data_IF_756310513651
#
_entry.id   IF_756310513651
#
_cell.length_a   1.000
_cell.length_b   1.000
_cell.length_c   1.000
_cell.angle_alpha   90.00
_cell.angle_beta   90.00
_cell.angle_gamma   90.00
#
_symmetry.space_group_name_H-M   'P 1'
#
loop_
_entity.id
_entity.type
_entity.pdbx_description
1 polymer ?
#
# COMPACT_ATOMS: atom_id res chain seq x y z
N UNK A 1 -5.12 -2.60 3.29
CA UNK A 1 -5.75 -2.42 2.31
C UNK A 1 -4.93 -2.95 0.60
N UNK A 2 -5.60 -3.27 -0.18
CA UNK A 2 -4.76 -4.02 -1.22
C UNK A 2 -5.73 -4.35 -2.07
N UNK A 3 -5.60 -4.73 -3.39
CA UNK A 3 -5.89 -5.59 -4.55
C UNK A 3 -7.25 -5.27 -4.35
N UNK A 4 -8.15 -4.90 -5.18
CA UNK A 4 -9.60 -5.39 -5.22
C UNK A 4 -9.74 -6.17 -6.40
N UNK A 5 -11.51 -7.16 -6.22
CA UNK A 5 -11.85 -7.52 -7.29
C UNK A 5 -12.59 -7.54 -8.03
N UNK A 6 -12.07 -7.85 -9.53
CA UNK A 6 -13.18 -7.73 -10.79
C UNK A 6 -12.70 -6.65 -11.92
N UNK A 7 -13.24 -6.32 -12.67
CA UNK A 7 -12.66 -5.30 -13.98
C UNK A 7 -12.69 -4.16 -13.83
N UNK A 8 -14.09 -3.79 -13.32
CA UNK A 8 -14.47 -2.42 -13.77
C UNK A 8 -14.64 -1.55 -12.45
N UNK A 9 -13.82 -0.15 -12.94
CA UNK A 9 -13.27 0.48 -12.40
C UNK A 9 -14.22 1.31 -12.08
N UNK A 10 -15.11 1.60 -12.75
CA UNK A 10 -16.42 2.48 -11.96
C UNK A 10 -17.69 2.02 -10.85
N UNK A 11 -17.62 0.53 -11.35
CA UNK A 11 -17.68 -0.40 -10.25
C UNK A 11 -17.22 -0.37 -9.02
N UNK A 12 -16.15 -0.38 -9.27
CA UNK A 12 -15.27 -0.37 -7.64
C UNK A 12 -15.41 0.82 -7.29
N UNK A 13 -15.05 1.95 -8.13
CA UNK A 13 -15.06 3.52 -7.19
C UNK A 13 -16.44 3.34 -6.30
N UNK A 14 -17.32 3.39 -7.13
CA UNK A 14 -19.34 3.74 -6.97
C UNK A 14 -19.03 2.97 -5.41
N UNK A 15 -18.25 1.84 -5.28
CA UNK A 15 -18.80 0.74 -3.99
C UNK A 15 -17.72 1.74 -3.33
N UNK A 16 -16.81 1.62 -2.94
CA UNK A 16 -15.62 2.06 -2.38
C UNK A 16 -16.16 3.47 -1.42
N UNK A 17 -16.48 4.75 -2.33
CA UNK A 17 -16.88 5.83 -2.12
C UNK A 17 -18.31 5.72 -1.18
N UNK A 18 -19.23 4.56 -1.87
CA UNK A 18 -20.62 4.66 -1.41
C UNK A 18 -20.49 3.79 0.06
N UNK A 19 -19.41 3.08 -0.04
CA UNK A 19 -19.34 2.36 1.78
C UNK A 19 -18.37 2.93 3.13
N UNK A 20 -17.46 3.84 1.90
CA UNK A 20 -16.38 4.78 2.48
C UNK A 20 -16.62 6.15 2.70
N UNK A 21 -17.93 6.45 3.19
CA UNK A 21 -17.70 8.38 3.42
C UNK A 21 -16.90 8.29 4.56
N UNK A 22 -16.63 10.05 4.86
CA UNK A 22 -16.33 10.88 5.85
C UNK A 22 -16.94 10.16 7.23
N UNK A 23 -16.10 9.65 8.47
CA UNK A 23 -14.53 10.15 8.52
C UNK A 23 -13.56 8.54 7.96
N UNK A 24 -14.67 7.72 7.02
CA UNK A 24 -13.15 6.50 6.46
C UNK A 24 -12.40 7.31 5.41
N UNK A 25 -11.79 6.32 5.11
CA UNK A 25 -10.45 6.62 3.61
C UNK A 25 -10.89 5.98 2.84
N UNK A 26 -11.48 6.31 1.53
CA UNK A 26 -11.86 5.61 0.55
C UNK A 26 -10.61 5.91 0.16
N UNK A 27 -10.51 4.71 -1.14
CA UNK A 27 -9.33 4.64 -1.90
C UNK A 27 -8.99 4.27 -3.49
N UNK A 28 -8.90 5.02 -4.29
CA UNK A 28 -8.01 4.50 -5.45
C UNK A 28 -8.26 3.37 -5.99
N UNK A 29 -8.72 1.88 -6.13
CA UNK A 29 -9.05 0.23 -6.82
C UNK A 29 -7.91 0.21 -7.48
N UNK A 30 -6.93 -0.68 -7.24
CA UNK A 30 -6.15 -1.39 -7.78
C UNK A 30 -6.55 -2.84 -8.20
N UNK A 31 -7.23 -3.11 -9.55
CA UNK A 31 -7.84 -3.89 -10.17
C UNK A 31 -6.57 -4.74 -11.12
N UNK A 32 -6.19 -5.68 -10.36
CA UNK A 32 -5.52 -6.51 -11.18
C UNK A 32 -5.97 -7.90 -12.16
N UNK A 33 -7.28 -7.99 -12.16
CA UNK A 33 -8.29 -9.10 -13.24
C UNK A 33 -8.34 -8.57 -14.34
N UNK A 34 -8.07 -7.09 -14.48
CA UNK A 34 -7.74 -6.49 -16.20
C UNK A 34 -6.51 -6.55 -16.53
N UNK A 35 -5.56 -7.67 -15.95
CA UNK A 35 -4.36 -8.20 -16.87
C UNK A 35 -3.21 -7.46 -16.55
N UNK A 36 -2.41 -7.56 -17.71
CA UNK A 36 -1.21 -7.19 -17.53
C UNK A 36 -1.51 -5.49 -17.54
N UNK A 37 -0.58 -4.59 -16.54
CA UNK A 37 -0.48 -3.40 -16.69
C UNK A 37 -1.41 -3.11 -15.52
N UNK A 38 -2.41 -3.74 -15.02
CA UNK A 38 -3.48 -3.14 -13.95
C UNK A 38 -2.57 -3.74 -12.63
N UNK A 39 -1.73 -4.86 -12.99
CA UNK A 39 -1.06 -5.65 -11.52
C UNK A 39 -0.50 -4.30 -10.74
N UNK A 40 0.27 -4.55 -9.48
CA UNK A 40 0.39 -3.13 -9.01
C UNK A 40 1.69 -2.95 -9.48
N UNK A 41 2.69 -4.18 -9.85
CA UNK A 41 4.22 -3.85 -10.25
C UNK A 41 4.48 -2.78 -11.41
N UNK A 42 3.03 -3.57 -12.97
CA UNK A 42 3.29 -2.76 -13.74
C UNK A 42 2.72 -1.80 -13.77
N UNK A 43 1.88 -1.19 -13.07
CA UNK A 43 0.73 0.14 -12.44
C UNK A 43 2.17 0.88 -11.83
N UNK A 44 2.90 0.79 -10.83
CA UNK A 44 4.22 1.83 -10.38
C UNK A 44 4.84 1.63 -11.56
N UNK A 45 5.47 0.54 -12.18
CA UNK A 45 6.47 0.60 -13.09
C UNK A 45 6.01 1.79 -14.27
N UNK A 46 5.15 2.17 -14.32
CA UNK A 46 4.57 3.13 -15.19
C UNK A 46 4.74 4.42 -14.96
N UNK A 47 5.26 4.93 -13.72
CA UNK A 47 5.09 5.97 -12.81
C UNK A 47 6.67 6.25 -12.79
N UNK A 48 7.56 5.38 -13.42
CA UNK A 48 9.16 6.02 -13.52
C UNK A 48 9.48 6.76 -14.72
N UNK A 49 10.07 7.46 -14.27
CA UNK A 49 10.75 8.58 -15.04
C UNK A 49 12.40 7.87 -15.34
N UNK A 50 12.43 8.12 -16.78
CA UNK A 50 13.97 8.20 -17.60
C UNK A 50 13.97 6.64 -17.80
N UNK A 51 13.41 5.63 -17.05
CA UNK A 51 13.40 4.03 -17.11
C UNK A 51 11.99 3.67 -17.65
N UNK A 52 12.10 2.61 -18.32
CA UNK A 52 10.80 1.89 -18.90
C UNK A 52 10.78 0.51 -18.88
N UNK A 53 9.73 -0.32 -19.05
CA UNK A 53 9.40 -1.75 -18.95
C UNK A 53 8.55 -2.39 -20.10
N UNK A 54 8.60 -3.64 -20.45
CA UNK A 54 7.87 -4.12 -20.66
C UNK A 54 7.79 -5.54 -19.93
N UNK A 55 7.27 -6.51 -20.68
CA UNK A 55 6.36 -7.76 -20.17
C UNK A 55 7.62 -8.74 -20.66
N UNK A 56 7.83 -9.76 -20.01
CA UNK A 56 8.31 -11.47 -20.77
C UNK A 56 7.89 -12.21 -19.97
N UNK A 57 7.84 -13.31 -21.00
CA UNK A 57 7.30 -14.75 -19.91
C UNK A 57 8.11 -15.03 -18.14
N UNK A 58 8.89 -14.07 -17.76
CA UNK A 58 9.36 -14.28 -16.41
C UNK A 58 9.40 -13.41 -16.01
N UNK A 59 8.25 -12.55 -16.32
CA UNK A 59 7.56 -10.65 -15.68
C UNK A 59 8.02 -9.68 -16.29
N UNK A 60 8.08 -8.68 -15.65
CA UNK A 60 8.10 -6.87 -15.63
C UNK A 60 10.08 -6.89 -16.10
N UNK A 61 10.28 -6.62 -16.67
CA UNK A 61 11.54 -6.29 -17.50
C UNK A 61 11.99 -4.68 -17.45
N UNK A 62 13.26 -4.42 -16.86
CA UNK A 62 13.83 -2.73 -17.31
C UNK A 62 13.84 -2.90 -18.94
N UNK A 63 13.74 -1.96 -19.38
CA UNK A 63 13.98 -1.60 -21.17
C UNK A 63 14.25 -0.01 -21.27
N UNK A 64 15.35 0.43 -22.17
CA UNK A 64 15.62 1.63 -22.59
C UNK A 64 15.07 2.34 -23.08
N UNK A 65 13.03 1.77 -23.58
CA UNK A 65 12.73 2.80 -24.56
C UNK A 65 11.07 2.64 -24.13
N UNK A 66 10.13 3.30 -23.83
CA UNK A 66 8.67 2.83 -23.89
C UNK A 66 8.22 2.26 -24.52
N UNK A 67 7.49 0.38 -24.64
CA UNK A 67 7.04 -0.29 -25.25
C UNK A 67 5.51 -0.29 -25.35
N UNK A 68 4.98 -1.27 -25.92
CA UNK A 68 3.60 -1.22 -25.75
C UNK A 68 2.74 -1.36 -24.47
N UNK A 69 3.70 -2.71 -23.57
CA UNK A 69 2.99 -2.58 -21.82
C UNK A 69 3.13 -1.73 -21.20
N UNK A 70 4.22 -0.91 -21.43
CA UNK A 70 4.22 0.79 -20.77
C UNK A 70 3.36 1.27 -21.01
N UNK A 71 2.65 1.79 -22.31
CA UNK A 71 1.63 2.77 -22.49
C UNK A 71 0.15 2.14 -22.23
N UNK A 72 -0.10 0.38 -22.10
CA UNK A 72 -0.89 -0.06 -21.60
C UNK A 72 -1.31 -0.19 -20.30
N UNK A 73 -0.22 -0.19 -19.70
CA UNK A 73 -0.20 -0.04 -17.96
C UNK A 73 -0.27 1.52 -17.60
N UNK A 74 0.24 2.49 -18.76
CA UNK A 74 0.16 4.19 -18.01
C UNK A 74 -1.64 4.19 -18.75
N UNK A 75 -2.02 3.79 -19.91
CA UNK A 75 -3.54 4.07 -20.12
C UNK A 75 -4.37 3.81 -19.12
N UNK A 76 -4.46 2.32 -18.49
CA UNK A 76 -5.32 1.74 -17.73
C UNK A 76 -5.22 2.60 -16.22
N UNK A 77 -4.06 2.69 -15.88
CA UNK A 77 -3.66 3.34 -14.60
C UNK A 77 -4.66 5.25 -15.04
N UNK A 78 -4.56 5.73 -15.99
CA UNK A 78 -5.04 6.86 -16.90
C UNK A 78 -6.82 6.78 -16.22
N UNK A 79 -6.74 5.62 -17.21
CA UNK A 79 -8.53 4.99 -17.03
C UNK A 79 -9.05 5.11 -15.57
N UNK A 80 -8.51 4.86 -14.84
CA UNK A 80 -8.72 4.89 -13.02
C UNK A 80 -8.68 6.02 -12.74
N UNK A 81 -7.90 6.86 -12.59
CA UNK A 81 -7.73 7.91 -12.32
C UNK A 81 -8.94 8.94 -12.99
N UNK A 82 -9.10 8.71 -14.08
CA UNK A 82 -10.28 9.70 -14.97
C UNK A 82 -11.63 9.13 -14.53
N UNK A 83 -12.15 8.05 -14.30
CA UNK A 83 -13.20 7.12 -13.51
C UNK A 83 -12.73 7.62 -12.19
N UNK A 84 -12.13 7.97 -11.39
CA UNK A 84 -12.32 8.15 -10.14
C UNK A 84 -12.47 9.96 -9.90
N UNK A 85 -13.01 10.84 -10.89
CA UNK A 85 -12.95 12.35 -10.99
C UNK A 85 -14.18 12.18 -11.74
N UNK A 86 -15.22 10.87 -12.17
CA UNK A 86 -16.61 10.95 -12.78
C UNK A 86 -16.94 10.52 -11.48
N UNK A 87 -16.69 9.46 -10.93
CA UNK A 87 -17.15 9.75 -9.60
C UNK A 87 -17.33 10.34 -8.35
N UNK A 88 -16.20 11.11 -8.25
CA UNK A 88 -15.96 12.21 -7.08
C UNK A 88 -16.43 13.51 -7.52
N UNK A 89 -16.90 13.85 -8.82
CA UNK A 89 -17.03 15.04 -9.27
C UNK A 89 -18.61 14.89 -9.41
N UNK A 90 -19.39 13.87 -9.08
CA UNK A 90 -21.12 13.43 -9.47
C UNK A 90 -21.55 13.52 -7.50
N UNK A 91 -20.93 13.66 -6.45
CA UNK A 91 -20.67 13.82 -5.31
C UNK A 91 -21.16 14.27 -4.54
N UNK A 92 -22.49 14.91 -3.78
CA UNK A 92 -23.02 16.05 -3.06
C UNK A 92 -22.37 16.38 -2.13
N UNK A 93 -21.44 14.83 -1.49
CA UNK A 93 -20.16 15.62 -0.68
C UNK A 93 -18.92 14.27 -0.89
N UNK A 94 -17.82 15.48 -0.97
CA UNK A 94 -16.69 14.74 -1.75
C UNK A 94 -16.12 14.36 -0.24
N UNK A 95 -15.48 13.45 -0.20
CA UNK A 95 -14.64 12.69 0.74
C UNK A 95 -13.59 14.07 1.13
N UNK A 96 -13.26 14.15 2.07
CA UNK A 96 -12.21 15.01 2.62
C UNK A 96 -10.76 14.39 2.51
N UNK A 97 -10.24 12.99 2.48
CA UNK A 97 -9.35 12.40 2.56
C UNK A 97 -9.55 11.35 1.33
N UNK A 98 -8.27 10.58 0.65
CA UNK A 98 -8.22 9.89 -0.52
C UNK A 98 -6.84 9.10 -0.59
N UNK A 99 -7.14 8.21 -0.57
CA UNK A 99 -6.01 7.33 -0.46
C UNK A 99 -5.55 6.45 -1.98
N UNK A 100 -4.22 6.71 -1.91
CA UNK A 100 -3.80 5.84 -3.29
C UNK A 100 -2.80 5.17 -2.48
N UNK A 101 -2.47 4.38 -3.01
CA UNK A 101 -0.97 2.74 -3.40
C UNK A 101 -0.16 2.64 -4.30
N UNK A 102 1.18 2.77 -4.46
CA UNK A 102 2.29 2.22 -5.15
C UNK A 102 3.16 0.88 -4.50
N UNK A 103 3.88 0.29 -5.35
CA UNK A 103 4.96 -0.42 -4.63
C UNK A 103 6.01 0.27 -4.20
N UNK A 104 6.31 0.27 -2.96
CA UNK A 104 7.72 0.54 -2.69
C UNK A 104 8.99 -0.43 -3.51
N UNK A 105 10.30 0.92 -3.58
CA UNK A 105 11.23 0.75 -3.82
C UNK A 105 12.07 -0.75 -4.05
N UNK A 106 11.94 -1.43 -2.81
CA UNK A 106 12.87 -2.10 -2.78
C UNK A 106 11.97 -3.65 -3.58
N UNK A 107 10.56 -3.93 -3.05
CA UNK A 107 9.80 -4.63 -3.37
C UNK A 107 9.62 -4.39 -4.99
N UNK A 108 9.63 -3.00 -5.51
CA UNK A 108 9.55 -3.27 -7.52
C UNK A 108 11.09 -3.55 -7.61
N UNK A 109 12.31 -3.33 -6.67
CA UNK A 109 13.41 -3.90 -7.07
C UNK A 109 13.00 -5.62 -7.25
N UNK A 110 12.57 -5.74 -6.19
CA UNK A 110 12.73 -7.81 -6.36
C UNK A 110 11.66 -7.81 -7.47
N UNK A 111 10.63 -7.14 -8.08
CA UNK A 111 9.42 -7.29 -8.99
C UNK A 111 10.08 -7.76 -10.30
N UNK A 112 10.83 -6.26 -10.57
CA UNK A 112 11.66 -5.83 -12.09
C UNK A 112 12.75 -6.73 -12.35
N UNK A 113 13.07 -7.21 -13.26
CA UNK A 113 14.27 -7.99 -14.03
C UNK A 113 15.00 -6.84 -14.68
N UNK A 114 16.63 -7.01 -15.00
CA UNK A 114 17.18 -6.63 -15.87
C UNK A 114 17.15 -7.15 -17.36
N UNK A 115 17.46 -6.69 -17.97
CA UNK A 115 17.79 -7.29 -19.62
C UNK A 115 18.93 -8.79 -19.34
N UNK A 116 19.78 -8.72 -18.44
CA UNK A 116 20.02 -9.99 -17.84
C UNK A 116 19.28 -11.15 -17.62
N UNK A 117 18.16 -10.91 -17.49
CA UNK A 117 16.94 -11.59 -17.06
C UNK A 117 17.50 -11.61 -15.18
N UNK A 118 17.94 -11.72 -14.44
CA UNK A 118 18.03 -11.37 -12.86
C UNK A 118 16.78 -10.36 -12.29
N UNK A 119 16.76 -10.61 -11.33
CA UNK A 119 16.00 -8.75 -10.64
C UNK A 119 17.01 -8.19 -10.41
N UNK A 120 16.08 -6.83 -10.56
CA UNK A 120 16.69 -5.46 -10.43
C UNK A 120 17.63 -5.35 -8.83
N UNK A 121 17.02 -6.06 -8.09
CA UNK A 121 17.67 -6.02 -6.78
C UNK A 121 18.61 -6.91 -6.69
N UNK A 122 19.84 -7.33 -7.66
CA UNK A 122 20.98 -7.93 -7.24
C UNK A 122 21.93 -6.57 -7.51
N UNK A 123 21.82 -6.06 -8.52
CA UNK A 123 22.85 -4.51 -8.64
C UNK A 123 22.30 -3.18 -7.75
N UNK A 124 23.37 -2.73 -7.43
CA UNK A 124 23.43 -1.57 -6.29
C UNK A 124 22.65 -0.08 -6.69
N UNK A 125 23.11 -0.22 -8.48
CA UNK A 125 23.28 1.05 -9.11
C UNK A 125 21.33 0.82 -9.35
N UNK A 126 21.09 -0.58 -10.20
CA UNK A 126 19.83 -0.47 -10.47
C UNK A 126 18.63 -0.09 -9.21
N UNK A 127 19.10 -0.53 -7.73
CA UNK A 127 18.25 -0.05 -6.64
C UNK A 127 18.12 1.06 -6.44
N UNK A 128 18.88 1.87 -6.58
CA UNK A 128 19.57 3.48 -6.38
C UNK A 128 18.98 3.88 -7.36
N UNK A 129 18.89 3.53 -8.64
CA UNK A 129 18.42 4.42 -9.87
C UNK A 129 16.60 4.03 -10.08
N UNK A 130 15.85 2.91 -9.67
CA UNK A 130 14.44 2.84 -9.53
C UNK A 130 14.38 3.71 -8.11
N UNK A 131 14.82 3.76 -6.75
CA UNK A 131 14.50 4.79 -5.89
C UNK A 131 13.97 6.01 -6.52
N UNK A 132 14.97 6.61 -7.06
CA UNK A 132 15.38 8.14 -8.31
C UNK A 132 13.99 8.20 -8.54
N UNK A 133 14.47 7.33 -9.75
CA UNK A 133 13.26 7.53 -10.63
C UNK A 133 12.37 7.47 -10.36
N UNK A 134 11.47 6.24 -9.37
CA UNK A 134 10.20 6.12 -9.09
C UNK A 134 9.91 7.73 -8.01
N UNK A 135 10.87 8.31 -6.91
CA UNK A 135 11.13 9.43 -6.79
C UNK A 135 10.28 10.89 -7.70
N UNK A 136 11.35 10.57 -8.67
CA UNK A 136 10.99 11.54 -9.57
C UNK A 136 9.05 11.75 -10.10
N UNK A 137 8.66 10.30 -10.59
CA UNK A 137 7.43 10.18 -11.21
C UNK A 137 6.36 10.57 -10.20
N UNK A 138 6.65 10.11 -8.86
CA UNK A 138 5.13 10.10 -8.23
C UNK A 138 4.61 11.46 -7.87
N UNK A 139 5.42 12.37 -8.46
CA UNK A 139 5.03 14.06 -8.20
C UNK A 139 3.83 14.13 -9.21
N UNK A 140 4.06 13.97 -10.40
CA UNK A 140 2.99 13.94 -11.72
C UNK A 140 1.85 12.75 -11.41
N UNK A 141 2.04 11.66 -10.91
CA UNK A 141 0.88 10.62 -10.34
C UNK A 141 0.36 11.42 -9.11
N UNK A 142 0.38 12.31 -8.20
CA UNK A 142 -0.23 12.83 -7.63
C UNK A 142 -1.01 13.79 -7.78
N UNK A 143 -0.44 15.01 -8.67
CA UNK A 143 -0.95 15.84 -9.18
C UNK A 143 -2.21 15.50 -10.58
N UNK A 144 -2.18 14.36 -10.63
CA UNK A 144 -2.95 13.88 -11.93
C UNK A 144 -4.31 13.47 -11.13
N UNK A 145 -3.91 12.33 -10.09
CA UNK A 145 -4.92 12.24 -8.71
C UNK A 145 -5.98 13.42 -7.80
N UNK A 146 -4.78 14.36 -7.58
CA UNK A 146 -5.13 15.71 -6.85
C UNK A 146 -6.23 16.61 -7.77
N UNK A 147 -6.15 16.60 -9.11
CA UNK A 147 -6.96 17.37 -9.62
C UNK A 147 -8.09 16.53 -9.93
N UNK A 148 -7.82 15.11 -9.97
CA UNK A 148 -9.48 14.29 -10.01
C UNK A 148 -10.27 14.36 -8.92
N UNK A 149 -9.65 14.62 -7.69
CA UNK A 149 -10.40 14.86 -6.21
C UNK A 149 -10.04 16.47 -5.61
N UNK A 150 -10.63 17.42 -6.07
CA UNK A 150 -10.12 18.61 -5.89
C UNK A 150 -10.28 19.06 -4.21
N UNK A 151 -9.51 19.46 -3.68
CA UNK A 151 -9.66 19.56 -1.87
C UNK A 151 -9.95 18.66 -1.02
N UNK A 152 -9.84 17.18 -1.65
CA UNK A 152 -9.25 15.91 -0.87
C UNK A 152 -7.52 15.73 -0.46
N UNK A 153 -7.27 15.35 0.64
CA UNK A 153 -6.13 15.29 0.82
C UNK A 153 -5.59 13.82 0.69
N UNK A 154 -4.65 13.53 -0.12
CA UNK A 154 -4.10 12.47 -0.16
C UNK A 154 -3.34 11.77 0.56
N UNK A 155 -3.71 10.38 1.18
CA UNK A 155 -2.81 9.74 2.01
C UNK A 155 -2.43 8.65 1.09
N UNK A 156 -1.27 8.32 1.13
CA UNK A 156 0.01 7.32 0.47
C UNK A 156 0.37 6.14 1.33
N UNK A 157 0.19 5.16 0.71
CA UNK A 157 0.29 3.70 0.95
C UNK A 157 1.60 3.23 0.06
N UNK A 158 2.87 3.07 0.25
CA UNK A 158 3.81 2.04 -0.08
C UNK A 158 3.67 0.71 0.40
N UNK A 159 3.22 -0.16 -0.65
CA UNK A 159 3.59 -1.26 -0.78
C UNK A 159 4.48 -1.98 -0.80
N UNK A 160 5.18 -2.52 0.69
CA UNK A 160 6.61 -3.61 0.88
C UNK A 160 6.58 -5.14 0.96
N UNK A 161 6.11 -5.65 -0.17
CA UNK A 161 5.31 -7.03 0.40
C UNK A 161 6.52 -7.95 0.39
N UNK A 162 7.73 -7.70 0.04
CA UNK A 162 9.06 -8.45 -0.71
C UNK A 162 10.18 -8.11 0.25
N UNK A 163 9.53 -7.09 1.43
CA UNK A 163 10.82 -6.29 2.33
C UNK A 163 11.44 -7.53 3.52
N UNK A 164 10.75 -8.11 3.94
CA UNK A 164 11.53 -9.17 4.94
C UNK A 164 12.44 -10.07 4.03
N UNK A 165 11.85 -10.54 2.67
CA UNK A 165 12.99 -11.53 1.74
C UNK A 165 14.23 -10.66 1.49
N UNK A 166 13.83 -9.29 0.98
CA UNK A 166 15.06 -8.39 0.45
C UNK A 166 15.63 -8.49 1.79
N UNK A 167 15.66 -8.22 2.74
CA UNK A 167 16.68 -7.74 3.66
C UNK A 167 17.21 -9.09 4.58
N UNK A 168 16.27 -10.37 4.41
CA UNK A 168 17.11 -11.97 4.71
C UNK A 168 17.88 -12.08 4.10
N UNK A 169 17.73 -11.62 2.39
CA UNK A 169 18.44 -12.17 1.63
C UNK A 169 17.96 -13.48 1.21
N UNK A 170 16.98 -13.42 0.98
CA UNK A 170 16.03 -15.29 0.88
C UNK A 170 15.66 -14.82 -0.80
N UNK A 171 15.30 -14.17 -1.20
CA UNK A 171 14.78 -13.98 -2.69
C UNK A 171 15.84 -14.86 -3.78
N UNK A 172 14.83 -15.93 -4.25
CA UNK A 172 15.97 -16.73 -5.44
C UNK A 172 16.50 -15.87 -6.94
N UNK A 173 17.58 -16.49 -6.91
CA UNK A 173 18.21 -16.10 -8.10
C UNK A 173 17.63 -16.55 -9.15
N UNK A 174 17.93 -16.03 -10.50
CA UNK A 174 16.85 -16.51 -11.71
C UNK A 174 16.93 -17.77 -12.08
N UNK A 175 18.05 -18.65 -11.86
CA UNK A 175 18.41 -19.82 -11.66
C UNK A 175 17.87 -20.96 -10.79
N UNK A 176 17.14 -20.00 -9.68
CA UNK A 176 16.67 -20.91 -8.50
C UNK A 176 17.36 -21.75 -7.61
N UNK A 177 18.95 -21.70 -8.05
CA UNK A 177 19.73 -22.28 -7.08
C UNK A 177 20.22 -21.56 -5.71
N UNK A 178 20.22 -20.32 -5.66
CA UNK A 178 20.80 -19.22 -5.15
C UNK A 178 19.78 -18.23 -4.87
N UNK A 179 20.30 -18.10 -3.47
CA UNK A 179 19.57 -16.52 -3.15
C UNK A 179 20.02 -15.44 -3.56
N UNK A 180 19.51 -13.87 -3.37
CA UNK A 180 19.91 -12.61 -3.54
C UNK A 180 20.98 -12.19 -2.30
N UNK A 181 22.08 -11.50 -2.24
CA UNK A 181 22.62 -11.08 -1.05
C UNK A 181 21.30 -10.37 -0.51
N UNK A 182 21.51 -10.07 0.97
CA UNK A 182 20.75 -9.31 2.04
C UNK A 182 21.04 -8.13 1.58
N UNK A 183 20.06 -7.06 1.28
CA UNK A 183 20.42 -5.40 1.48
C UNK A 183 20.16 -5.16 2.61
N UNK A 184 21.52 -4.39 2.11
CA UNK A 184 21.55 -3.45 4.06
C UNK A 184 20.64 -2.46 4.19
N UNK A 185 19.93 -2.90 5.31
CA UNK A 185 19.27 -1.87 5.91
C UNK A 185 19.68 -0.84 6.34
N UNK A 186 20.47 -0.01 6.38
CA UNK A 186 20.48 1.50 6.27
C UNK A 186 20.65 2.20 4.34
N UNK A 187 20.31 0.69 3.05
CA UNK A 187 20.34 1.12 2.04
C UNK A 187 18.74 1.27 1.66
N UNK A 188 18.15 0.35 2.12
CA UNK A 188 16.77 0.15 2.32
C UNK A 188 16.17 1.45 3.01
N UNK A 189 16.18 2.29 3.80
CA UNK A 189 16.21 3.04 4.47
C UNK A 189 16.39 4.47 3.89
N UNK A 190 17.68 4.64 3.08
CA UNK A 190 17.95 5.69 2.15
C UNK A 190 16.99 5.79 1.01
N UNK A 191 16.69 4.29 0.00
CA UNK A 191 15.59 4.38 -0.63
C UNK A 191 14.17 4.63 -0.41
N UNK A 192 13.55 4.04 0.91
CA UNK A 192 12.17 4.75 1.27
C UNK A 192 12.32 6.26 1.65
N UNK A 193 13.76 7.16 2.15
CA UNK A 193 13.77 8.23 2.27
C UNK A 193 13.60 9.01 1.13
N UNK A 194 13.99 8.59 0.32
CA UNK A 194 14.22 9.12 -1.10
C UNK A 194 12.73 9.32 -1.81
N UNK A 195 12.17 8.31 -1.59
CA UNK A 195 10.80 8.23 -2.01
C UNK A 195 9.54 9.16 -1.28
N UNK A 196 9.71 8.69 0.03
CA UNK A 196 8.97 10.13 1.09
C UNK A 196 9.20 10.87 0.99
N UNK A 197 10.81 11.52 0.60
CA UNK A 197 10.65 13.07 0.92
C UNK A 197 10.21 13.68 -0.82
N UNK A 198 9.80 12.56 -1.81
CA UNK A 198 9.27 13.16 -2.93
C UNK A 198 7.46 13.24 -2.89
N UNK A 199 6.98 11.75 -2.40
CA UNK A 199 5.91 12.07 -2.09
C UNK A 199 5.16 13.74 -0.89
N UNK A 200 6.33 13.82 -0.04
CA UNK A 200 5.67 14.77 0.98
C UNK A 200 5.99 15.93 0.21
N UNK A 201 7.00 16.48 -0.65
CA UNK A 201 6.85 17.43 -1.45
C UNK A 201 6.15 17.77 -2.62
N UNK A 202 5.40 16.81 -3.19
CA UNK A 202 4.65 16.19 -4.14
C UNK A 202 3.04 16.59 -3.30
N UNK A 203 3.00 17.03 -2.21
CA UNK A 203 1.59 17.40 -1.61
C UNK A 203 0.92 16.22 -1.00
N UNK A 204 1.59 14.71 -0.45
CA UNK A 204 0.92 14.10 0.12
C UNK A 204 0.56 14.04 1.61
N UNK A 205 -0.71 14.06 2.10
CA UNK A 205 -0.83 14.76 3.75
C UNK A 205 -0.01 13.79 4.48
N UNK A 206 -0.12 11.99 4.35
CA UNK A 206 -0.11 11.17 4.81
C UNK A 206 0.60 10.33 3.85
N UNK A 207 2.03 9.01 4.60
CA UNK A 207 2.69 8.63 3.45
C UNK A 207 2.75 7.44 4.75
N UNK A 208 2.19 6.18 4.43
CA UNK A 208 2.32 4.81 5.10
C UNK A 208 3.44 4.01 4.95
N UNK A 209 3.87 3.15 5.26
CA UNK A 209 4.31 1.37 4.52
C UNK A 209 4.05 0.49 5.14
N UNK A 210 2.93 0.01 4.02
CA UNK A 210 2.64 -0.97 4.31
C UNK A 210 3.64 -2.43 4.19
N UNK A 211 3.52 -3.29 5.09
CA UNK A 211 4.72 -4.53 5.34
C UNK A 211 4.12 -5.78 5.87
N UNK A 212 4.76 -6.73 5.01
CA UNK A 212 3.82 -8.17 5.53
C UNK A 212 4.24 -8.76 6.65
N UNK A 213 3.37 -9.44 7.09
CA UNK A 213 3.50 -10.16 8.74
C UNK A 213 4.55 -10.46 9.30
N UNK A 214 5.90 -10.97 8.52
CA UNK A 214 7.05 -11.35 9.22
C UNK A 214 8.06 -10.33 9.23
N UNK A 215 8.62 -10.05 10.37
CA UNK A 215 9.66 -9.50 10.41
C UNK A 215 9.46 -8.28 9.93
N UNK A 216 8.90 -7.59 9.89
CA UNK A 216 8.70 -6.13 9.46
C UNK A 216 9.58 -5.13 10.27
N UNK A 217 10.57 -4.47 9.50
CA UNK A 217 11.56 -3.81 9.66
C UNK A 217 11.07 -2.40 10.48
N UNK A 218 10.34 -1.97 11.00
CA UNK A 218 9.34 -1.08 11.86
C UNK A 218 10.23 0.27 12.52
N UNK A 219 11.48 -0.26 12.73
CA UNK A 219 12.51 1.01 13.42
C UNK A 219 13.02 1.57 11.96
N UNK A 220 13.49 0.94 11.14
CA UNK A 220 14.05 1.10 9.95
C UNK A 220 12.78 2.14 9.20
N UNK A 221 11.80 1.78 9.02
CA UNK A 221 10.44 2.88 8.10
C UNK A 221 10.15 4.09 9.05
N UNK A 222 10.32 3.92 10.20
CA UNK A 222 10.03 5.03 10.75
C UNK A 222 11.30 6.26 10.79
N UNK A 223 12.34 5.79 10.80
CA UNK A 223 13.67 6.30 11.36
C UNK A 223 13.92 6.75 9.16
N UNK A 224 13.36 5.98 8.19
CA UNK A 224 13.51 6.68 6.68
C UNK A 224 12.37 8.01 6.88
N UNK A 225 11.56 8.52 7.92
CA UNK A 225 10.56 9.36 7.94
C UNK A 225 8.88 9.33 7.66
N UNK A 226 8.68 8.23 7.35
CA UNK A 226 6.95 7.39 7.11
C UNK A 226 6.58 8.42 8.30
N UNK A 227 5.34 8.38 8.10
CA UNK A 227 4.27 8.96 9.16
C UNK A 227 3.58 7.55 9.39
N UNK A 228 3.92 6.56 9.50
CA UNK A 228 3.04 4.93 10.10
C UNK A 228 3.08 4.22 9.28
N UNK A 229 2.99 3.40 9.85
CA UNK A 229 3.24 1.85 9.42
C UNK A 229 1.63 0.96 9.22
N UNK A 230 1.84 -0.26 7.89
CA UNK A 230 0.54 -0.16 7.84
C UNK A 230 1.07 -2.09 7.81
N UNK A 231 0.22 -2.69 8.97
CA UNK A 231 0.40 -4.33 8.88
C UNK A 231 -0.68 -4.98 9.37
N UNK A 232 -0.42 -6.20 9.07
CA UNK A 232 -1.90 -7.62 9.49
C UNK A 232 -1.68 -7.82 11.00
N UNK A 233 -2.47 -7.78 12.25
CA UNK A 233 -3.08 -8.08 13.14
C UNK A 233 -2.45 -9.12 13.69
N UNK A 234 -2.76 -10.33 13.23
CA UNK A 234 -2.88 -11.94 13.61
C UNK A 234 -1.22 -12.24 12.98
N UNK A 235 -0.24 -11.13 12.91
CA UNK A 235 1.58 -11.32 13.02
C UNK A 235 1.98 -10.40 14.13
N UNK A 236 1.21 -9.79 15.02
CA UNK A 236 1.91 -8.99 15.87
C UNK A 236 2.74 -9.54 16.86
N UNK A 237 3.74 -10.05 17.05
CA UNK A 237 4.29 -10.67 18.06
C UNK A 237 4.31 -9.08 19.72
N UNK A 238 4.53 -9.97 20.89
CA UNK A 238 4.45 -8.67 21.84
C UNK A 238 5.91 -7.38 21.51
N UNK A 239 6.92 -7.80 21.28
CA UNK A 239 8.16 -7.24 20.82
C UNK A 239 7.31 -5.98 19.80
N UNK A 240 6.88 -6.41 18.51
CA UNK A 240 6.39 -4.89 17.68
C UNK A 240 4.99 -4.38 18.24
N UNK A 241 3.94 -5.34 18.87
CA UNK A 241 3.18 -4.11 19.87
C UNK A 241 3.93 -3.20 20.58
N UNK A 242 5.12 -3.48 21.19
CA UNK A 242 5.91 -2.25 21.96
C UNK A 242 5.99 -1.37 20.91
N UNK A 243 6.68 -1.69 20.20
CA UNK A 243 7.33 -0.85 19.02
C UNK A 243 6.04 0.07 18.37
N UNK A 244 5.29 -0.67 18.04
CA UNK A 244 4.01 0.01 17.86
C UNK A 244 3.39 1.60 18.59
N UNK A 245 3.66 0.62 20.12
CA UNK A 245 2.57 1.40 21.06
C UNK A 245 4.12 3.01 21.33
N UNK A 246 5.57 2.75 21.02
CA UNK A 246 6.14 4.02 21.12
C UNK A 246 6.13 4.80 19.50
N UNK A 247 5.53 4.12 18.45
CA UNK A 247 5.18 5.37 17.71
C UNK A 247 4.08 5.57 18.18
N UNK A 248 2.84 5.29 17.98
CA UNK A 248 1.96 6.17 18.14
C UNK A 248 1.87 6.93 19.47
N UNK A 249 2.83 7.01 20.33
CA UNK A 249 3.62 7.87 21.55
C UNK A 249 4.52 9.13 20.59
N UNK A 250 4.97 8.64 19.54
CA UNK A 250 5.90 9.73 18.98
C UNK A 250 4.99 9.94 17.81
N UNK A 251 3.53 10.50 17.84
CA UNK A 251 2.47 10.75 17.22
C UNK A 251 2.40 10.34 15.35
N UNK A 252 2.92 9.07 15.59
CA UNK A 252 2.96 8.25 14.28
C UNK A 252 1.95 7.41 13.57
N UNK A 253 1.26 6.98 13.09
CA UNK A 253 -0.02 6.56 12.60
C UNK A 253 0.09 5.02 12.20
N UNK A 254 -1.14 4.31 12.89
CA UNK A 254 -0.98 3.12 12.72
C UNK A 254 -2.09 2.29 11.79
N UNK A 255 -1.70 1.51 10.80
CA UNK A 255 -2.74 1.12 9.90
C UNK A 255 -2.81 -0.41 10.16
N UNK A 256 -3.80 -1.34 10.90
CA UNK A 256 -3.46 -2.87 11.13
C UNK A 256 -4.70 -3.66 10.61
N UNK A 257 -4.41 -4.58 9.73
CA UNK A 257 -5.60 -5.42 9.41
C UNK A 257 -6.09 -5.91 10.08
N UNK A 258 -7.22 -5.48 10.95
CA UNK A 258 -7.91 -6.07 12.12
C UNK A 258 -8.73 -7.31 11.70
N UNK A 259 -8.77 -7.04 10.17
CA UNK A 259 -10.23 -8.14 9.56
C UNK A 259 -9.50 -9.41 8.35
N UNK A 260 -9.36 -10.19 8.82
CA UNK A 260 -8.80 -11.53 7.66
C UNK A 260 -9.91 -11.90 7.30
N UNK A 261 -10.24 -11.54 5.82
CA UNK A 261 -11.15 -11.93 4.38
C UNK A 261 -10.39 -12.79 4.28
N UNK A 262 -10.02 -13.95 4.71
CA UNK A 262 -9.43 -15.57 4.18
C UNK A 262 -10.55 -16.55 4.04
N UNK A 263 -11.06 -16.79 4.95
CA UNK A 263 -12.21 -17.70 4.91
C UNK A 263 -13.52 -17.65 4.38
N UNK A 264 -14.43 -18.63 4.31
CA UNK A 264 -15.63 -18.51 3.71
C UNK A 264 -17.02 -17.63 4.58
N UNK A 265 -16.64 -17.49 5.80
CA UNK A 265 -17.34 -16.37 6.99
C UNK A 265 -16.59 -15.15 7.54
N UNK A 266 -17.00 -13.57 7.40
CA UNK A 266 -16.58 -12.95 7.81
C UNK A 266 -16.29 -12.75 9.18
N UNK A 267 -15.28 -12.75 10.38
CA UNK A 267 -15.11 -12.82 11.65
C UNK A 267 -16.17 -11.71 11.85
N UNK A 268 -16.64 -12.32 13.76
CA UNK A 268 -17.46 -11.55 14.47
C UNK A 268 -16.67 -9.77 14.66
N UNK A 269 -17.58 -8.54 14.65
CA UNK A 269 -16.90 -7.45 15.15
C UNK A 269 -16.21 -7.01 15.88
N UNK A 270 -17.22 -7.95 16.84
CA UNK A 270 -16.66 -8.22 18.45
C UNK A 270 -14.99 -8.68 18.80
N UNK A 271 -14.74 -10.32 17.82
CA UNK A 271 -13.74 -10.36 17.83
C UNK A 271 -13.03 -9.86 17.57
N UNK A 272 -13.23 -9.10 16.14
CA UNK A 272 -12.13 -7.96 15.83
C UNK A 272 -11.71 -6.93 16.34
N UNK A 273 -12.76 -6.33 17.40
CA UNK A 273 -12.53 -5.27 18.06
C UNK A 273 -11.79 -6.08 19.35
N UNK A 274 -12.02 -6.76 19.88
CA UNK A 274 -10.94 -6.76 21.02
C UNK A 274 -9.69 -7.60 20.70
N UNK A 275 -9.76 -7.90 19.28
CA UNK A 275 -8.05 -8.60 19.02
C UNK A 275 -7.24 -7.20 18.98
N UNK A 276 -7.83 -5.77 18.45
CA UNK A 276 -7.01 -5.04 18.71
C UNK A 276 -6.67 -4.07 19.85
N UNK A 277 -8.36 -4.41 20.67
CA UNK A 277 -8.33 -3.35 22.01
C UNK A 277 -7.40 -4.21 23.40
N UNK A 278 -7.12 -5.52 23.18
CA UNK A 278 -6.70 -5.82 24.39
C UNK A 278 -5.32 -6.02 24.41
N UNK A 279 -4.81 -6.10 23.31
CA UNK A 279 -3.09 -5.76 23.46
C UNK A 279 -2.64 -4.31 23.83
N UNK A 280 -3.65 -3.23 23.01
CA UNK A 280 -3.26 -2.26 23.26
C UNK A 280 -3.59 -1.50 25.14
N UNK A 281 -4.69 -2.08 25.81
CA UNK A 281 -4.90 -2.02 26.89
C UNK A 281 -3.79 -2.59 27.85
N UNK A 282 -3.31 -3.61 27.37
CA UNK A 282 -2.26 -4.64 27.34
C UNK A 282 -0.60 -3.65 27.76
N UNK A 283 -0.65 -3.14 27.14
CA UNK A 283 0.30 -1.80 27.04
C UNK A 283 0.81 -0.87 27.65
N UNK A 284 -1.17 -0.46 28.19
CA UNK A 284 -1.22 0.71 28.90
C UNK A 284 -1.73 2.29 28.42
N UNK A 285 -1.85 1.77 26.91
CA UNK A 285 -2.02 3.39 25.80
C UNK A 285 -3.38 3.38 26.37
N UNK A 286 -3.46 4.89 26.02
CA UNK A 286 -5.25 5.63 26.62
C UNK A 286 -6.28 5.44 25.02
N UNK A 287 -7.24 5.16 25.88
CA UNK A 287 -8.47 5.02 24.80
C UNK A 287 -7.89 6.26 23.32
N UNK A 288 -8.00 7.47 23.59
CA UNK A 288 -7.70 8.62 23.02
C UNK A 288 -6.72 8.41 21.65
N UNK A 289 -5.74 7.80 22.22
CA UNK A 289 -4.87 7.37 21.27
C UNK A 289 -5.21 6.33 20.10
N UNK A 290 -6.08 5.77 20.51
CA UNK A 290 -7.13 4.86 19.16
C UNK A 290 -7.27 5.86 17.73
N UNK A 291 -7.23 7.14 18.25
CA UNK A 291 -7.32 7.94 17.00
C UNK A 291 -6.07 7.85 15.98
N UNK A 292 -4.72 7.59 16.44
CA UNK A 292 -3.93 6.84 15.57
C UNK A 292 -3.95 5.87 15.07
N UNK A 293 -4.78 5.21 15.12
CA UNK A 293 -5.41 3.58 14.51
C UNK A 293 -6.07 3.73 13.36
N UNK A 294 -6.11 3.34 12.34
CA UNK A 294 -6.92 2.80 11.10
C UNK A 294 -6.71 1.24 10.37
N UNK A 295 -8.25 0.82 11.11
CA UNK A 295 -8.29 -0.55 10.92
C UNK A 295 -8.80 -0.55 9.05
N UNK A 296 -8.26 -1.80 8.93
CA UNK A 296 -8.02 -1.96 7.16
C UNK A 296 -8.31 -3.79 6.99
N UNK A 297 -8.38 -4.10 5.75
CA UNK A 297 -8.43 -5.45 5.76
C UNK A 297 -7.17 -6.32 5.74
N UNK A 298 -6.84 -7.58 6.14
CA UNK A 298 -5.45 -8.27 6.42
C UNK A 298 -4.40 -8.40 5.09
N UNK A 299 -5.43 -8.32 4.20
CA UNK A 299 -4.87 -8.94 2.46
C UNK A 299 -5.80 -7.90 1.57
N UNK A 300 -5.37 -7.77 0.45
CA UNK A 300 -6.16 -7.14 -1.12
C UNK A 300 -7.53 -8.20 -0.73
N UNK A 301 -8.57 -7.81 -1.61
CA UNK A 301 -9.68 -8.17 -1.41
C UNK A 301 -9.80 -9.46 -3.17
N UNK A 302 -8.59 -9.32 -3.73
CA UNK A 302 -8.93 -9.85 -5.20
C UNK A 302 -8.72 -11.17 -5.47
N UNK A 303 -9.55 -11.90 -5.97
CA UNK A 303 -10.00 -13.47 -5.77
C UNK A 303 -11.35 -13.56 -5.57
N UNK A 304 -11.69 -12.23 -4.57
CA UNK A 304 -13.39 -12.51 -4.01
C UNK A 304 -14.15 -12.05 -5.28
N UNK A 305 -15.55 -11.71 -4.81
CA UNK A 305 -16.51 -11.10 -5.78
C UNK A 305 -16.76 -9.40 -5.10
N UNK A 306 -17.08 -8.57 -5.73
CA UNK A 306 -17.51 -7.41 -5.23
C UNK A 306 -18.80 -6.94 -4.29
N UNK A 307 -19.33 -8.30 -4.07
CA UNK A 307 -20.30 -8.10 -2.95
C UNK A 307 -19.48 -8.49 -2.16
N UNK A 308 -19.02 -9.72 -2.04
CA UNK A 308 -18.16 -9.84 -0.63
C UNK A 308 -17.07 -8.40 -0.56
N UNK A 309 -16.28 -7.90 -1.02
CA UNK A 309 -15.67 -6.78 -0.88
C UNK A 309 -16.29 -5.58 -0.16
N UNK A 310 -17.36 -5.31 -0.86
CA UNK A 310 -18.56 -4.26 0.11
C UNK A 310 -18.61 -5.05 1.23
N UNK A 311 -19.61 -6.47 1.43
CA UNK A 311 -19.58 -6.68 2.92
C UNK A 311 -18.35 -6.54 3.82
N UNK A 312 -17.21 -6.95 2.91
CA UNK A 312 -16.09 -6.94 4.01
C UNK A 312 -15.40 -5.10 4.80
N UNK A 313 -15.95 -4.39 3.64
CA UNK A 313 -16.37 -2.43 4.18
C UNK A 313 -16.72 -2.49 5.20
N UNK A 314 -18.19 -2.92 4.79
CA UNK A 314 -19.24 -2.64 6.24
C UNK A 314 -18.62 -2.97 7.35
N UNK A 315 -18.00 -4.07 7.22
CA UNK A 315 -17.48 -5.00 8.68
C UNK A 315 -16.39 -4.28 9.08
N UNK A 316 -15.54 -3.52 8.65
CA UNK A 316 -15.02 -2.78 8.77
C UNK A 316 -14.78 -1.25 9.45
N UNK A 317 -16.27 -0.87 9.06
CA UNK A 317 -16.74 0.53 8.91
C UNK A 317 -17.77 0.24 10.93
N UNK A 318 -18.25 -1.11 10.73
CA UNK A 318 -18.73 -1.59 12.01
C UNK A 318 -17.44 -1.80 13.21
N UNK A 319 -16.52 -2.13 12.80
CA UNK A 319 -15.65 -2.51 13.37
C UNK A 319 -14.81 -1.34 13.87
N UNK A 320 -14.58 -0.14 13.55
CA UNK A 320 -13.98 1.07 13.54
C UNK A 320 -14.84 1.89 14.96
N UNK A 321 -16.62 1.79 14.54
CA UNK A 321 -17.05 2.27 15.04
C UNK A 321 -17.34 1.78 16.58
N UNK A 322 -17.54 0.43 17.14
CA UNK A 322 -17.12 0.05 18.22
C UNK A 322 -15.87 0.19 18.84
N UNK A 323 -14.92 0.56 17.80
CA UNK A 323 -13.22 0.85 18.50
C UNK A 323 -13.55 2.16 19.25
N UNK A 324 -13.98 3.04 18.19
CA UNK A 324 -14.51 4.37 18.60
C UNK A 324 -15.40 4.44 20.01
N UNK A 325 -16.13 3.73 20.13
CA UNK A 325 -17.11 3.64 20.92
C UNK A 325 -16.30 3.64 22.52
N UNK A 326 -15.27 2.63 22.65
CA UNK A 326 -14.35 2.00 23.51
C UNK A 326 -13.10 3.14 23.70
N UNK A 327 -12.56 3.64 22.80
CA UNK A 327 -12.08 5.22 23.24
C UNK A 327 -12.95 6.44 24.02
N UNK A 328 -14.31 6.47 23.71
CA UNK A 328 -14.88 7.89 24.23
C UNK A 328 -15.47 7.39 25.34
N UNK A 329 -15.63 6.23 25.83
CA UNK A 329 -16.42 5.31 26.93
C UNK A 329 -15.61 5.04 28.08
#
# INVERSE_FOLDING_TARGET
MGPWPGEDPLEAAKIIRGELGSPHLPFLAELPDRGVGSDALGRTACLLEELAVDVQPYGWRLVDRPGKDFRRAASALATDINVLADVAGAEEKPAADVKVQLMGPLSLAAGLHLHSGERALIDYGARRDLAESLAAGVGHYLTRVAAAVPGARLAVQIDEPDIASVLAGTIPTSSGYRTLRAVPAAEAREAWRVVLDALRSAGAAEVVIAVPEIEAPFEQILAAGADGIAVPLQALTTRQWEQLAGAVEADKRLWIGALDAGGDTLPKVADCIEAVWRPWRQLGLSGTALSAVRVTPSRGLAGRTPAEAKAVLGRLTQVADGLNQLALG
#
